data_IF_650731124627
#
_entry.id   IF_650731124627
#
_cell.length_a   1.000
_cell.length_b   1.000
_cell.length_c   1.000
_cell.angle_alpha   90.00
_cell.angle_beta   90.00
_cell.angle_gamma   90.00
#
_symmetry.space_group_name_H-M   'P 1'
#
loop_
_entity.id
_entity.type
_entity.pdbx_description
1 polymer ?
#
# COMPACT_ATOMS: atom_id res chain seq x y z
N UNK A 1 -11.16 9.34 -6.32
CA UNK A 1 -11.39 10.11 -5.24
C UNK A 1 -11.44 9.14 -3.90
N UNK A 2 -11.39 9.50 -2.45
CA UNK A 2 -11.50 8.61 -1.22
C UNK A 2 -12.58 8.89 -1.02
N UNK A 3 -13.43 7.96 -0.80
CA UNK A 3 -14.98 7.73 0.01
C UNK A 3 -15.46 9.08 0.51
N UNK A 4 -16.40 10.34 0.21
CA UNK A 4 -16.51 11.19 1.20
C UNK A 4 -17.73 10.34 2.25
N UNK A 5 -17.39 10.77 3.66
CA UNK A 5 -18.20 9.96 4.46
C UNK A 5 -17.78 9.18 5.47
N UNK A 6 -16.39 8.32 5.16
CA UNK A 6 -16.05 7.09 5.98
C UNK A 6 -14.52 7.37 5.78
N UNK A 7 -14.24 6.83 6.87
CA UNK A 7 -13.36 7.36 8.02
C UNK A 7 -12.00 6.32 7.56
N UNK A 8 -12.37 4.85 7.06
CA UNK A 8 -11.26 3.61 6.96
C UNK A 8 -11.92 3.14 5.73
N UNK A 9 -11.14 1.94 5.21
CA UNK A 9 -11.84 1.08 4.18
C UNK A 9 -10.66 0.14 4.23
N UNK A 10 -11.27 -0.94 3.49
CA UNK A 10 -10.52 -2.40 2.97
C UNK A 10 -10.70 -2.31 1.65
N UNK A 11 -9.19 -2.59 0.91
CA UNK A 11 -9.20 -2.86 -0.49
C UNK A 11 -9.16 -4.04 -0.38
N UNK A 12 -9.25 -4.93 -1.33
CA UNK A 12 -9.23 -6.30 -1.29
C UNK A 12 -10.04 -6.60 -2.52
N UNK A 13 -8.71 -7.69 -3.26
CA UNK A 13 -8.67 -8.11 -4.47
C UNK A 13 -9.96 -9.27 -4.19
N UNK A 14 -9.96 -9.31 -6.25
CA UNK A 14 -11.63 -10.28 -6.36
C UNK A 14 -10.99 -11.85 -6.40
N UNK A 15 -9.63 -12.04 -6.22
CA UNK A 15 -8.98 -13.26 -5.43
C UNK A 15 -8.55 -14.02 -4.39
N UNK A 16 -8.88 -12.56 -3.53
CA UNK A 16 -8.91 -13.21 -1.97
C UNK A 16 -10.09 -14.06 -1.44
N UNK A 17 -9.61 -15.09 -0.90
CA UNK A 17 -10.46 -15.72 0.02
C UNK A 17 -10.43 -15.27 1.59
N UNK A 18 -12.02 -15.05 2.29
CA UNK A 18 -11.76 -14.76 3.61
C UNK A 18 -11.71 -16.27 4.32
N UNK A 19 -11.15 -16.16 5.09
CA UNK A 19 -11.19 -17.37 6.21
C UNK A 19 -11.60 -16.98 7.46
N UNK A 20 -11.44 -16.17 7.75
CA UNK A 20 -11.86 -15.64 9.63
C UNK A 20 -12.89 -14.51 9.13
N UNK A 21 -13.57 -13.85 10.58
CA UNK A 21 -14.27 -12.57 10.72
C UNK A 21 -12.79 -11.49 10.32
N UNK A 22 -13.89 -10.87 9.30
CA UNK A 22 -13.30 -9.24 8.93
C UNK A 22 -12.67 -8.28 10.20
N UNK A 23 -13.44 -8.99 10.81
CA UNK A 23 -14.02 -7.95 12.00
C UNK A 23 -11.99 -7.61 12.76
N UNK A 24 -11.77 -8.82 12.92
CA UNK A 24 -9.72 -9.11 12.92
C UNK A 24 -9.57 -7.97 11.83
N UNK A 25 -9.47 -7.74 10.72
CA UNK A 25 -8.66 -6.84 10.07
C UNK A 25 -9.18 -5.57 10.26
N UNK A 26 -10.15 -5.24 10.87
CA UNK A 26 -10.84 -3.95 11.33
C UNK A 26 -9.83 -3.50 12.54
N UNK A 27 -9.61 -4.33 13.27
CA UNK A 27 -9.22 -4.24 14.65
C UNK A 27 -7.61 -3.36 14.74
N UNK A 28 -7.18 -3.92 13.36
CA UNK A 28 -5.38 -3.38 12.82
C UNK A 28 -5.43 -1.69 12.77
N UNK A 29 -6.60 -1.00 12.25
CA UNK A 29 -6.52 0.24 12.64
C UNK A 29 -6.36 0.93 14.19
N UNK A 30 -6.67 0.30 14.91
CA UNK A 30 -6.27 0.57 16.04
C UNK A 30 -4.62 0.30 16.90
N UNK A 31 -4.15 -0.38 16.26
CA UNK A 31 -2.86 -0.62 16.29
C UNK A 31 -1.84 0.81 15.55
N UNK A 32 -2.44 1.21 14.46
CA UNK A 32 -1.72 2.13 13.88
C UNK A 32 -1.14 3.55 14.96
N UNK A 33 0.13 4.02 14.69
CA UNK A 33 0.78 5.30 15.21
C UNK A 33 -0.29 6.35 14.99
N UNK A 34 0.32 7.50 15.00
CA UNK A 34 -0.10 9.14 14.71
C UNK A 34 0.16 9.36 12.80
N UNK A 35 0.84 8.45 12.13
CA UNK A 35 1.56 8.70 11.37
C UNK A 35 0.81 7.70 10.09
N UNK A 36 0.77 6.52 10.41
CA UNK A 36 0.29 5.31 9.98
C UNK A 36 -0.88 5.74 9.29
N UNK A 37 -1.17 5.63 7.56
CA UNK A 37 -2.23 5.80 7.16
C UNK A 37 -2.79 4.66 5.98
N UNK A 38 -2.06 3.31 5.90
CA UNK A 38 -1.72 2.73 4.83
C UNK A 38 -1.78 1.34 5.91
N UNK A 39 -2.07 0.15 5.31
CA UNK A 39 -1.55 -1.01 6.46
C UNK A 39 -1.57 -2.15 5.33
N UNK A 40 -0.45 -2.85 4.96
CA UNK A 40 -0.19 -3.84 3.79
C UNK A 40 0.28 -5.11 4.74
N UNK A 41 0.47 -6.25 3.36
CA UNK A 41 1.37 -7.41 3.90
C UNK A 41 2.77 -7.40 3.14
N UNK A 42 3.96 -7.74 4.02
CA UNK A 42 5.10 -8.16 2.54
C UNK A 42 4.68 -8.71 1.82
N UNK A 43 5.55 -8.70 0.52
CA UNK A 43 5.48 -9.59 -0.49
C UNK A 43 6.16 -11.04 -0.97
N UNK A 44 5.39 -11.46 -0.53
CA UNK A 44 5.41 -13.70 -0.17
C UNK A 44 7.11 -13.95 -1.28
N UNK A 45 6.57 -13.41 -2.57
CA UNK A 45 7.93 -13.37 -3.20
C UNK A 45 9.15 -12.93 -3.35
N UNK A 46 9.28 -11.96 -2.53
CA UNK A 46 10.70 -12.06 -2.17
C UNK A 46 11.93 -13.15 -2.00
N UNK A 47 11.36 -13.89 -1.52
CA UNK A 47 12.80 -15.24 -1.35
C UNK A 47 13.07 -15.71 -2.24
N UNK A 48 12.48 -15.36 -4.06
CA UNK A 48 12.42 -15.97 -5.04
C UNK A 48 13.87 -14.73 -5.60
N UNK A 49 14.91 -15.18 -5.41
CA UNK A 49 16.28 -14.36 -6.08
C UNK A 49 16.07 -13.72 -7.56
N UNK A 50 14.90 -14.15 -8.46
CA UNK A 50 14.70 -13.75 -9.44
C UNK A 50 13.52 -12.52 -9.51
N UNK A 51 13.26 -12.12 -8.38
CA UNK A 51 12.00 -11.16 -7.67
C UNK A 51 12.72 -9.86 -7.62
N UNK A 52 13.17 -9.49 -6.73
CA UNK A 52 14.04 -8.46 -6.07
C UNK A 52 14.55 -7.65 -7.51
N UNK A 53 15.28 -8.28 -7.90
CA UNK A 53 16.10 -7.27 -9.01
C UNK A 53 15.59 -6.88 -10.24
N UNK A 54 14.16 -7.87 -10.51
CA UNK A 54 13.29 -7.55 -12.00
C UNK A 54 12.70 -6.32 -11.22
N UNK A 55 12.16 -6.45 -10.01
CA UNK A 55 10.78 -6.12 -9.75
C UNK A 55 10.94 -4.51 -8.99
N UNK A 56 12.43 -4.29 -8.44
CA UNK A 56 12.47 -2.79 -7.60
C UNK A 56 14.28 -2.46 -8.26
N UNK A 57 13.97 -1.81 -9.35
CA UNK A 57 15.49 -1.66 -9.20
C UNK A 57 16.01 0.24 -8.37
N UNK A 58 15.19 0.27 -7.81
CA UNK A 58 15.19 1.57 -6.71
C UNK A 58 14.98 0.88 -5.32
N UNK A 59 15.53 1.66 -4.83
CA UNK A 59 15.13 1.74 -3.22
C UNK A 59 13.64 1.70 -2.99
N UNK A 60 13.47 0.93 -1.98
CA UNK A 60 12.19 0.31 -1.09
C UNK A 60 12.44 0.69 0.18
N UNK A 61 11.46 0.69 0.87
CA UNK A 61 10.93 1.33 2.86
C UNK A 61 11.32 -0.82 2.95
N UNK A 62 10.27 -1.14 2.47
CA UNK A 62 10.31 -2.69 2.94
C UNK A 62 11.06 -3.65 2.12
N UNK A 63 12.08 -4.45 2.38
CA UNK A 63 12.91 -5.96 1.68
C UNK A 63 11.87 -6.27 0.95
N UNK A 64 11.93 -6.33 -0.48
CA UNK A 64 10.40 -6.91 -1.21
C UNK A 64 9.21 -6.43 -1.75
N UNK A 65 9.17 -5.21 -1.27
CA UNK A 65 7.74 -4.42 -0.93
C UNK A 65 6.87 -4.99 -0.59
N UNK A 66 5.77 -4.32 -0.27
CA UNK A 66 4.02 -4.93 0.49
C UNK A 66 3.15 -5.49 -1.12
N UNK A 67 2.72 -5.89 -0.56
CA UNK A 67 1.37 -6.78 -1.49
C UNK A 67 -0.14 -5.79 -1.43
N UNK A 68 -0.30 -5.76 -2.62
CA UNK A 68 -1.26 -4.77 -3.06
C UNK A 68 -2.74 -5.45 -2.83
N UNK A 69 -2.89 -6.61 -2.47
CA UNK A 69 -4.06 -7.67 -2.80
C UNK A 69 -4.95 -7.49 -1.37
N UNK A 70 -4.76 -7.22 -0.76
CA UNK A 70 -5.71 -6.42 0.63
C UNK A 70 -4.57 -5.33 1.64
N UNK A 71 -5.60 -4.18 1.36
CA UNK A 71 -4.80 -3.08 2.16
C UNK A 71 -5.78 -2.18 2.54
N UNK A 72 -5.40 -2.26 4.29
CA UNK A 72 -6.05 -1.06 4.98
C UNK A 72 -5.97 0.55 4.64
N UNK A 73 -7.01 1.06 4.87
CA UNK A 73 -7.01 2.37 4.27
C UNK A 73 -7.18 3.20 5.23
N UNK A 74 -6.43 4.16 5.85
CA UNK A 74 -7.37 5.55 6.82
C UNK A 74 -7.72 6.99 5.61
N UNK A 75 -8.77 6.66 5.88
CA UNK A 75 -8.99 7.82 4.69
C UNK A 75 -9.24 8.87 5.19
N UNK A 76 -9.16 9.31 6.81
CA UNK A 76 -8.91 10.23 7.09
C UNK A 76 -7.64 10.88 7.18
N UNK A 77 -6.45 9.92 6.92
CA UNK A 77 -4.62 10.48 7.21
C UNK A 77 -4.96 10.47 5.79
N UNK A 78 -5.36 9.66 4.65
CA UNK A 78 -5.11 9.74 3.36
C UNK A 78 -5.02 11.09 3.09
N UNK A 79 -6.41 11.74 3.11
CA UNK A 79 -6.99 12.89 2.82
C UNK A 79 -6.04 14.16 3.61
N UNK A 80 -6.01 14.15 4.83
CA UNK A 80 -4.89 15.04 5.33
C UNK A 80 -3.11 15.01 4.31
N UNK A 81 -2.86 13.84 3.98
CA UNK A 81 -1.71 13.44 3.08
C UNK A 81 -1.75 13.81 1.86
N UNK A 82 -2.84 14.44 1.65
CA UNK A 82 -3.24 14.77 0.12
C UNK A 82 -3.09 13.27 -0.75
N UNK A 83 -3.35 12.14 -0.20
CA UNK A 83 -2.79 10.93 -1.00
C UNK A 83 -3.19 11.08 -2.89
N UNK A 84 -4.10 11.36 -3.79
CA UNK A 84 -4.12 11.10 -4.74
C UNK A 84 -3.55 12.11 -5.42
N UNK A 85 -3.27 13.09 -4.82
CA UNK A 85 -2.21 14.63 -5.71
C UNK A 85 -0.84 13.69 -5.56
N UNK A 86 -0.56 13.49 -4.17
CA UNK A 86 0.74 12.60 -3.92
C UNK A 86 0.95 11.46 -5.19
N UNK A 87 0.20 10.51 -5.22
CA UNK A 87 0.23 9.46 -6.23
C UNK A 87 0.39 9.87 -7.45
N UNK A 88 -0.67 10.63 -8.00
CA UNK A 88 -0.54 11.29 -9.73
C UNK A 88 1.34 11.86 -9.31
N UNK A 89 1.66 12.66 -8.74
CA UNK A 89 2.86 13.02 -8.31
C UNK A 89 3.84 12.04 -8.88
N UNK A 90 3.99 10.92 -7.99
CA UNK A 90 4.73 10.04 -8.12
C UNK A 90 4.74 8.54 -9.54
N UNK A 91 3.58 8.66 -9.80
CA UNK A 91 3.29 8.04 -11.26
C UNK A 91 4.18 8.48 -12.06
N UNK A 92 3.43 10.15 -12.71
CA UNK A 92 3.87 10.33 -14.26
C UNK A 92 5.38 9.78 -14.70
N UNK A 93 6.45 10.64 -13.46
CA UNK A 93 7.55 10.24 -14.25
C UNK A 93 8.22 8.97 -13.97
N UNK A 94 7.62 7.95 -13.14
CA UNK A 94 8.08 7.18 -13.08
C UNK A 94 7.25 6.04 -13.93
N UNK A 95 6.01 6.17 -14.70
CA UNK A 95 5.13 4.85 -15.24
C UNK A 95 5.64 4.36 -16.48
N UNK A 96 7.15 4.41 -17.15
CA UNK A 96 7.46 3.62 -17.84
C UNK A 96 8.08 2.44 -17.18
N UNK A 97 8.37 2.08 -15.91
CA UNK A 97 9.06 1.26 -15.19
C UNK A 97 8.08 0.61 -14.23
N UNK A 98 6.99 1.23 -14.08
CA UNK A 98 5.95 0.38 -13.03
C UNK A 98 5.56 -0.87 -14.14
N UNK A 99 5.56 -2.08 -13.51
CA UNK A 99 5.09 -3.08 -14.14
C UNK A 99 3.91 -3.80 -13.85
N UNK A 100 3.79 -3.72 -12.12
CA UNK A 100 2.95 -4.10 -11.21
C UNK A 100 2.01 -3.18 -10.87
N UNK A 101 1.85 -2.16 -11.35
CA UNK A 101 0.52 -1.32 -11.72
C UNK A 101 0.88 -0.31 -10.30
N UNK A 102 -0.68 -0.95 -9.22
CA UNK A 102 -0.73 0.38 -7.98
C UNK A 102 -0.09 -0.40 -7.09
N UNK A 103 0.33 -1.69 -7.45
CA UNK A 103 1.81 -2.34 -5.94
C UNK A 103 3.03 -1.46 -5.99
N UNK A 104 3.14 -1.58 -7.45
CA UNK A 104 4.80 -0.67 -7.16
C UNK A 104 4.64 0.69 -7.31
N UNK A 105 3.35 1.65 -7.34
CA UNK A 105 3.22 2.76 -6.38
C UNK A 105 3.04 2.55 -5.49
N UNK A 106 2.20 1.77 -4.39
CA UNK A 106 2.48 2.07 -3.59
C UNK A 106 3.52 1.84 -2.49
N UNK A 107 4.61 0.60 -3.21
CA UNK A 107 5.78 0.43 -2.56
C UNK A 107 6.32 2.12 -2.78
N UNK A 108 6.76 2.59 -3.85
CA UNK A 108 7.16 4.09 -4.29
C UNK A 108 6.34 5.04 -3.07
N UNK A 109 5.22 5.42 -3.07
CA UNK A 109 4.74 5.85 -1.89
C UNK A 109 5.31 5.54 -0.53
N UNK A 110 5.12 4.78 0.04
CA UNK A 110 5.43 4.40 1.64
C UNK A 110 6.70 4.53 1.66
N UNK A 111 7.59 4.82 0.73
CA UNK A 111 9.37 4.91 0.53
C UNK A 111 9.80 6.14 0.32
N UNK A 112 8.38 7.10 -0.44
CA UNK A 112 8.64 8.34 -0.13
C UNK A 112 7.77 9.04 1.05
N UNK A 113 7.10 8.54 1.82
CA UNK A 113 6.27 9.29 2.95
C UNK A 113 7.03 8.00 4.38
N UNK A 114 7.96 7.86 5.17
CA UNK A 114 8.46 7.30 5.84
C UNK A 114 7.27 6.99 7.23
N UNK A 115 6.82 5.97 7.33
CA UNK A 115 5.95 5.94 8.57
C UNK A 115 4.38 6.11 8.16
N UNK A 116 3.93 6.11 7.11
CA UNK A 116 2.76 6.19 6.17
C UNK A 116 1.90 4.53 6.15
N UNK A 117 3.79 3.53 6.57
CA UNK A 117 2.94 2.35 6.42
C UNK A 117 3.18 1.79 7.95
#
# INVERSE_FOLDING_TARGET
TLPDGADAGLFVDLDVVVLQDLNLLWDEFACFDARQALGMTPEREYGDPNYRPVRFPWPIAIPGGVNAGLVLLNYTRLRQAQFFENLQQLFTPRRSWMKWGEQDLLNVYTTETPGSL
#
